data_IF_813326825696
#
_entry.id   IF_813326825696
#
_cell.length_a   1.000
_cell.length_b   1.000
_cell.length_c   1.000
_cell.angle_alpha   90.00
_cell.angle_beta   90.00
_cell.angle_gamma   90.00
#
_symmetry.space_group_name_H-M   'P 1'
#
loop_
_entity.id
_entity.type
_entity.pdbx_description
1 polymer ?
#
# COMPACT_ATOMS: atom_id res chain seq x y z
N UNK A 1 9.34 -2.13 -43.47
CA UNK A 1 9.03 -0.64 -42.65
C UNK A 1 8.85 -1.72 -41.45
N UNK A 2 9.82 -1.37 -40.60
CA UNK A 2 9.55 -2.18 -39.06
C UNK A 2 8.18 -1.20 -38.45
N UNK A 3 6.89 -1.90 -37.74
CA UNK A 3 6.68 -1.07 -36.98
C UNK A 3 6.74 -0.85 -35.44
N UNK A 4 7.55 0.48 -35.24
CA UNK A 4 7.77 0.69 -33.95
C UNK A 4 6.45 0.72 -33.20
N UNK A 5 6.40 -0.62 -32.12
CA UNK A 5 5.85 -0.37 -31.52
C UNK A 5 6.13 -0.12 -29.97
N UNK A 6 4.97 1.29 -30.20
CA UNK A 6 5.26 1.89 -28.67
C UNK A 6 5.36 1.05 -27.59
N UNK A 7 5.63 1.37 -26.57
CA UNK A 7 5.35 0.83 -25.37
C UNK A 7 4.14 0.66 -25.09
N UNK A 8 3.53 -0.39 -25.09
CA UNK A 8 1.65 -0.31 -24.32
C UNK A 8 1.58 0.54 -23.12
N UNK A 9 1.08 0.83 -22.67
CA UNK A 9 0.49 1.35 -21.81
C UNK A 9 -0.13 0.16 -20.89
N UNK A 10 0.82 -0.29 -19.73
CA UNK A 10 0.53 -1.52 -19.35
C UNK A 10 -0.79 -1.25 -18.37
N UNK A 11 -1.83 -0.82 -18.56
CA UNK A 11 -3.11 -0.22 -17.65
C UNK A 11 -2.86 -1.39 -16.26
N UNK A 12 -2.28 -1.06 -15.27
CA UNK A 12 -2.07 -2.26 -14.12
C UNK A 12 -3.19 -2.50 -13.53
N UNK A 13 -3.01 -3.99 -13.37
CA UNK A 13 -4.35 -4.33 -12.38
C UNK A 13 -3.75 -3.78 -11.43
N UNK A 14 -4.70 -3.34 -9.94
CA UNK A 14 -4.68 -3.13 -8.80
C UNK A 14 -4.45 -4.20 -7.83
N UNK A 15 -3.56 -4.38 -7.04
CA UNK A 15 -3.31 -5.54 -6.24
C UNK A 15 -4.38 -5.53 -4.76
N UNK A 16 -4.88 -6.75 -4.53
CA UNK A 16 -6.54 -6.57 -3.63
C UNK A 16 -5.04 -6.61 -2.55
N UNK A 17 -5.32 -5.95 -0.86
CA UNK A 17 -5.15 -5.84 0.20
C UNK A 17 -5.62 -7.25 1.18
N UNK A 18 -6.60 -7.93 0.33
CA UNK A 18 -6.98 -8.68 0.67
C UNK A 18 -5.99 -10.26 0.61
N UNK A 19 -5.16 -10.37 -0.29
CA UNK A 19 -4.14 -11.11 -1.13
C UNK A 19 -3.31 -11.27 0.00
N UNK A 20 -3.37 -12.36 1.08
CA UNK A 20 -2.17 -12.52 2.20
C UNK A 20 -0.94 -12.85 1.79
N UNK A 21 -0.58 -13.15 0.44
CA UNK A 21 0.60 -13.49 -0.03
C UNK A 21 1.14 -12.14 -0.19
N UNK A 22 0.59 -10.90 -0.27
CA UNK A 22 1.47 -9.35 -0.71
C UNK A 22 0.73 -8.87 0.66
N UNK A 23 0.04 -9.01 1.53
CA UNK A 23 -0.24 -8.37 2.52
C UNK A 23 -0.47 -9.52 3.51
N UNK A 24 0.80 -10.65 3.99
CA UNK A 24 0.63 -10.86 5.64
C UNK A 24 0.01 -10.39 6.80
N UNK A 25 -0.14 -11.61 7.21
CA UNK A 25 -0.50 -11.12 8.93
C UNK A 25 0.71 -11.22 9.40
N UNK A 26 0.69 -10.83 10.46
CA UNK A 26 2.35 -10.99 11.62
C UNK A 26 2.47 -12.25 12.03
N UNK A 27 1.52 -13.27 12.39
CA UNK A 27 1.91 -14.07 12.43
C UNK A 27 2.64 -15.48 11.31
N UNK A 28 2.29 -14.97 10.15
CA UNK A 28 3.27 -15.47 8.77
C UNK A 28 4.32 -14.91 8.26
N UNK A 29 4.83 -14.10 9.02
CA UNK A 29 6.26 -13.74 8.92
C UNK A 29 7.47 -14.42 9.76
N UNK A 30 8.43 -14.84 8.69
CA UNK A 30 9.54 -15.44 9.26
C UNK A 30 10.69 -14.93 10.73
N UNK A 31 10.95 -15.08 11.64
CA UNK A 31 11.76 -14.95 12.61
C UNK A 31 13.43 -14.31 12.00
N UNK A 32 13.46 -13.42 12.48
CA UNK A 32 14.68 -13.06 12.21
C UNK A 32 15.48 -13.77 13.33
N UNK A 33 15.76 -14.30 13.89
CA UNK A 33 16.58 -15.65 14.85
C UNK A 33 16.01 -16.78 14.15
N UNK A 34 17.08 -17.45 13.86
CA UNK A 34 16.94 -18.64 12.86
C UNK A 34 16.39 -20.28 13.84
N UNK A 35 15.12 -19.60 14.01
CA UNK A 35 13.81 -21.00 14.57
C UNK A 35 14.33 -22.13 13.08
N UNK A 36 14.84 -23.24 13.34
CA UNK A 36 14.55 -24.41 12.21
C UNK A 36 13.46 -24.72 11.90
N UNK A 37 12.67 -24.22 11.04
CA UNK A 37 10.99 -23.97 10.98
C UNK A 37 10.19 -23.41 9.97
N UNK A 38 10.80 -23.61 8.67
CA UNK A 38 9.67 -22.90 7.79
C UNK A 38 10.67 -21.67 6.60
N UNK A 39 11.27 -21.70 5.64
CA UNK A 39 11.22 -20.05 4.78
C UNK A 39 9.39 -20.04 4.72
N UNK A 40 9.15 -18.78 4.69
CA UNK A 40 7.90 -18.33 4.05
C UNK A 40 7.68 -16.75 3.40
N UNK A 41 8.28 -17.23 2.30
CA UNK A 41 8.18 -15.90 1.07
C UNK A 41 9.02 -14.82 1.89
N UNK A 42 10.42 -15.23 0.47
CA UNK A 42 11.14 -13.93 0.83
C UNK A 42 12.39 -14.70 -0.54
N UNK A 43 11.66 -15.18 -1.28
CA UNK A 43 12.63 -15.55 -2.63
C UNK A 43 13.31 -13.85 -3.56
N UNK A 44 14.89 -13.83 -3.99
CA UNK A 44 14.82 -12.87 -4.84
C UNK A 44 13.58 -12.60 -5.47
N UNK A 45 13.07 -11.36 -5.23
CA UNK A 45 12.07 -10.71 -6.58
C UNK A 45 10.78 -10.74 -5.89
N UNK A 46 10.73 -11.71 -4.50
CA UNK A 46 9.13 -11.27 -4.18
C UNK A 46 8.58 -10.20 -3.85
N UNK A 47 7.81 -9.35 -3.56
CA UNK A 47 7.17 -8.00 -3.43
C UNK A 47 5.91 -8.70 -2.38
N UNK A 48 6.20 -8.14 -1.07
CA UNK A 48 4.78 -8.31 -0.23
C UNK A 48 5.39 -6.59 0.92
N UNK A 49 4.18 -6.68 1.85
CA UNK A 49 4.27 -5.69 2.78
C UNK A 49 3.25 -5.74 3.84
N UNK A 50 3.75 -5.87 4.68
CA UNK A 50 3.33 -5.97 6.11
C UNK A 50 2.03 -4.98 6.30
N UNK A 51 1.26 -4.56 6.67
CA UNK A 51 0.00 -3.75 7.02
C UNK A 51 -0.69 -3.46 8.25
N UNK A 52 -0.52 -2.82 9.37
CA UNK A 52 -0.47 -2.56 10.33
C UNK A 52 -0.93 -1.70 10.95
N UNK A 53 -2.05 -1.37 11.67
CA UNK A 53 -3.00 -0.06 12.62
C UNK A 53 -1.96 0.00 13.77
N UNK A 54 -1.40 1.55 14.01
CA UNK A 54 -1.03 1.94 15.38
C UNK A 54 -2.12 2.23 16.18
N UNK A 55 -2.02 1.23 16.97
CA UNK A 55 -2.88 1.32 18.41
C UNK A 55 -2.52 1.62 19.27
N UNK A 56 -0.75 2.17 19.61
CA UNK A 56 -0.57 2.54 20.76
C UNK A 56 1.37 2.92 19.75
N UNK A 57 1.42 4.37 20.83
CA UNK A 57 2.81 4.42 20.56
C UNK A 57 4.04 4.67 21.32
N UNK A 58 3.48 3.83 22.42
CA UNK A 58 4.44 3.50 23.71
C UNK A 58 5.57 2.71 23.34
N UNK A 59 6.54 1.97 22.40
CA UNK A 59 7.32 1.23 21.64
C UNK A 59 7.99 1.86 20.93
N UNK A 60 8.23 3.02 20.29
CA UNK A 60 8.97 3.74 18.97
C UNK A 60 10.37 4.16 19.85
N UNK A 61 11.26 3.52 21.15
CA UNK A 61 12.65 4.27 21.07
C UNK A 61 13.65 2.67 21.63
N UNK A 62 13.96 2.46 20.38
CA UNK A 62 15.15 0.90 20.71
C UNK A 62 16.22 2.23 20.27
N UNK A 63 16.94 3.06 21.57
CA UNK A 63 17.98 3.68 21.68
C UNK A 63 18.94 3.63 20.56
N UNK A 64 19.66 4.48 19.86
CA UNK A 64 20.87 4.58 19.44
C UNK A 64 21.47 5.84 18.85
N UNK A 65 22.14 6.62 19.32
CA UNK A 65 23.25 7.81 18.81
C UNK A 65 23.29 7.52 17.17
N UNK A 66 22.12 8.23 16.32
CA UNK A 66 21.92 7.92 14.80
C UNK A 66 23.32 9.27 14.24
N UNK A 67 23.98 8.99 13.20
CA UNK A 67 24.65 9.73 12.64
C UNK A 67 23.78 10.74 12.31
N UNK A 68 23.89 11.88 12.16
CA UNK A 68 22.90 13.07 11.17
C UNK A 68 22.35 12.83 9.56
N UNK A 69 23.27 11.78 9.06
CA UNK A 69 22.71 11.16 7.67
C UNK A 69 21.83 10.06 7.91
N UNK A 70 21.07 9.42 9.06
CA UNK A 70 20.16 8.61 9.15
C UNK A 70 19.03 9.28 8.71
N UNK A 71 18.61 8.53 7.77
CA UNK A 71 16.95 8.78 7.42
C UNK A 71 16.02 8.64 8.56
N UNK A 72 15.49 9.69 8.98
CA UNK A 72 14.54 9.63 10.07
C UNK A 72 13.28 9.17 9.83
N UNK A 73 12.53 8.18 10.26
CA UNK A 73 11.12 8.11 10.36
C UNK A 73 10.34 9.24 10.44
N UNK A 74 9.68 10.16 9.84
CA UNK A 74 8.69 11.08 10.40
C UNK A 74 7.70 11.12 11.88
N UNK A 75 8.31 11.05 13.02
CA UNK A 75 8.18 10.44 14.37
C UNK A 75 6.50 11.32 14.33
N UNK A 76 6.50 12.49 13.75
CA UNK A 76 5.11 12.93 14.19
C UNK A 76 3.71 12.60 12.86
N UNK A 77 4.24 11.51 11.79
CA UNK A 77 3.44 10.56 11.32
C UNK A 77 2.45 9.38 12.44
N UNK A 78 3.38 9.45 13.28
CA UNK A 78 3.07 7.62 14.24
C UNK A 78 2.24 8.04 14.77
N UNK A 79 0.49 8.06 14.47
CA UNK A 79 -0.37 8.45 15.57
C UNK A 79 -1.13 7.43 15.44
N UNK A 80 -1.92 7.19 16.50
CA UNK A 80 -3.16 6.20 17.20
C UNK A 80 -4.36 6.18 15.65
N UNK A 81 -4.58 5.25 15.17
CA UNK A 81 -5.64 5.24 13.68
C UNK A 81 -4.92 5.38 12.87
N UNK A 82 -3.33 5.50 12.53
CA UNK A 82 -2.57 5.41 11.42
C UNK A 82 -2.33 3.95 11.18
N UNK A 83 -1.85 3.99 9.87
CA UNK A 83 -1.79 2.80 8.61
C UNK A 83 -0.22 2.79 8.65
N UNK A 84 0.79 1.66 9.47
CA UNK A 84 1.79 1.70 9.16
C UNK A 84 1.88 0.68 7.70
N UNK A 85 3.01 0.58 6.76
CA UNK A 85 3.14 -0.55 6.22
C UNK A 85 4.42 -0.77 6.08
N UNK A 86 5.16 -1.92 6.08
CA UNK A 86 6.31 -2.59 6.37
C UNK A 86 6.57 -3.99 5.35
N UNK A 87 7.91 -3.23 4.46
CA UNK A 87 8.47 -3.60 3.15
C UNK A 87 9.31 -4.76 4.19
N UNK A 88 9.11 -5.96 4.07
CA UNK A 88 9.75 -7.04 4.26
C UNK A 88 9.95 -6.89 5.77
N UNK A 89 9.30 -7.26 6.63
CA UNK A 89 9.66 -6.86 8.03
C UNK A 89 9.70 -8.35 8.23
N UNK A 90 10.46 -8.89 9.29
CA UNK A 90 10.82 -10.44 10.17
C UNK A 90 10.36 -9.97 11.36
N UNK A 91 9.58 -11.01 12.30
CA UNK A 91 9.15 -11.36 13.21
C UNK A 91 10.54 -11.61 14.33
N UNK A 92 10.54 -10.62 15.68
CA UNK A 92 11.47 -10.49 16.27
C UNK A 92 11.04 -10.70 17.81
N UNK A 93 11.64 -11.74 18.91
CA UNK A 93 11.67 -11.59 20.05
C UNK A 93 12.70 -10.76 20.53
N UNK A 94 11.66 -9.79 21.39
CA UNK A 94 12.49 -9.07 22.37
C UNK A 94 12.78 -9.19 23.96
N UNK A 95 13.85 -8.83 24.48
CA UNK A 95 14.25 -9.23 25.84
C UNK A 95 12.87 -9.37 26.93
N UNK A 96 11.88 -8.19 26.40
CA UNK A 96 10.93 -8.58 27.77
C UNK A 96 10.01 -9.52 27.56
N UNK A 97 10.11 -10.46 26.44
CA UNK A 97 9.45 -11.49 25.70
C UNK A 97 8.34 -11.49 25.45
N UNK A 98 8.36 -10.09 24.99
CA UNK A 98 7.59 -9.39 23.92
C UNK A 98 7.71 -9.94 22.62
N UNK A 99 6.79 -10.58 21.48
CA UNK A 99 7.28 -10.74 19.78
C UNK A 99 6.35 -9.48 19.13
N UNK A 100 7.56 -9.11 17.93
CA UNK A 100 6.79 -8.15 17.05
C UNK A 100 8.03 -7.57 16.18
N UNK A 101 7.66 -6.56 15.67
CA UNK A 101 8.81 -6.27 14.18
C UNK A 101 10.01 -5.52 14.51
N UNK A 102 10.98 -6.02 14.17
CA UNK A 102 12.55 -4.90 14.20
C UNK A 102 12.60 -4.10 13.13
N UNK A 103 12.49 -2.96 13.09
CA UNK A 103 12.69 -1.68 11.61
C UNK A 103 14.28 -1.21 11.93
N UNK A 104 15.35 -1.72 10.68
CA UNK A 104 16.49 -1.63 10.83
C UNK A 104 16.44 -0.09 10.20
N UNK A 105 16.22 -0.22 9.24
CA UNK A 105 15.65 0.83 7.91
C UNK A 105 14.71 1.53 7.82
N UNK A 106 14.41 2.45 8.02
CA UNK A 106 13.26 3.38 8.36
C UNK A 106 12.73 3.70 6.67
N UNK A 107 13.42 3.64 5.37
CA UNK A 107 13.19 3.73 4.02
C UNK A 107 12.24 2.82 3.62
N UNK A 108 12.18 1.50 4.62
CA UNK A 108 11.26 0.03 4.19
C UNK A 108 10.34 0.29 5.18
N UNK A 109 9.48 2.03 5.45
CA UNK A 109 8.62 1.95 6.34
C UNK A 109 7.80 3.36 5.82
N UNK A 110 6.58 3.16 5.57
CA UNK A 110 5.81 4.25 5.87
C UNK A 110 4.47 4.42 6.33
N UNK A 111 4.19 5.54 6.75
CA UNK A 111 2.81 5.62 7.58
C UNK A 111 1.76 6.48 7.00
N UNK A 112 -0.09 5.79 6.95
CA UNK A 112 -0.55 6.79 6.25
C UNK A 112 -1.83 6.98 6.93
N UNK A 113 -2.22 8.43 7.13
CA UNK A 113 -3.23 8.94 7.96
C UNK A 113 -4.96 8.35 7.49
N UNK A 114 -4.48 6.58 7.57
CA UNK A 114 -6.15 6.42 7.38
C UNK A 114 -6.04 5.15 8.74
N UNK A 115 -7.03 5.03 8.92
CA UNK A 115 -7.07 3.74 9.78
C UNK A 115 -6.90 2.59 9.02
N UNK A 116 -6.23 0.83 9.19
CA UNK A 116 -6.04 -0.35 8.49
C UNK A 116 -7.18 -0.37 8.06
N UNK A 117 -8.60 -0.95 8.27
CA UNK A 117 -9.49 -0.81 7.85
C UNK A 117 -10.18 -0.39 7.00
N UNK A 118 -10.73 1.27 7.33
CA UNK A 118 -10.47 2.09 5.95
C UNK A 118 -9.78 2.02 4.48
N UNK A 119 -8.34 2.09 5.13
CA UNK A 119 -7.52 1.24 3.67
C UNK A 119 -8.23 0.24 3.07
N UNK A 120 -8.56 -1.10 3.65
CA UNK A 120 -8.91 -2.26 3.01
C UNK A 120 -10.14 -1.47 2.13
N UNK A 121 -10.62 -1.30 2.73
CA UNK A 121 -12.04 -0.51 2.03
C UNK A 121 -11.90 0.33 0.79
N UNK A 122 -10.96 1.44 0.80
CA UNK A 122 -10.86 1.66 -0.45
C UNK A 122 -10.06 1.02 -0.99
N UNK A 123 -9.41 0.14 -0.90
CA UNK A 123 -8.61 -1.05 -2.23
C UNK A 123 -9.82 -1.71 -2.57
N UNK A 124 -10.55 -2.26 -1.86
CA UNK A 124 -11.90 -3.21 -2.59
C UNK A 124 -12.27 -2.55 -3.41
N UNK A 125 -12.39 -1.25 -2.87
CA UNK A 125 -13.56 -0.47 -3.65
C UNK A 125 -12.93 -0.05 -5.09
N UNK A 126 -11.75 -0.13 -5.39
CA UNK A 126 -10.65 0.68 -5.82
C UNK A 126 -10.55 -0.43 -7.26
N UNK A 127 -10.58 -1.72 -6.57
CA UNK A 127 -10.02 -2.69 -7.42
C UNK A 127 -11.56 -3.09 -7.62
N UNK A 128 -13.02 -3.16 -7.50
CA UNK A 128 -14.34 -3.45 -7.86
C UNK A 128 -14.55 -2.55 -9.05
N UNK A 129 -14.20 -1.49 -8.75
CA UNK A 129 -14.77 -0.80 -9.99
C UNK A 129 -13.25 -0.03 -11.00
N UNK A 130 -12.52 -0.69 -10.43
CA UNK A 130 -11.34 -0.76 -11.86
C UNK A 130 -11.14 -1.75 -12.76
N UNK A 131 -11.68 -3.12 -11.87
CA UNK A 131 -11.45 -4.18 -12.63
C UNK A 131 -10.75 -4.89 -13.52
N UNK A 132 -10.78 -5.86 -13.70
CA UNK A 132 -9.96 -6.71 -14.74
C UNK A 132 -9.28 -5.72 -15.83
N UNK A 133 -7.54 -6.07 -16.15
CA UNK A 133 -6.80 -5.51 -17.67
C UNK A 133 -7.93 -5.38 -18.72
N UNK A 134 -8.25 -4.16 -19.33
CA UNK A 134 -8.80 -4.02 -20.62
C UNK A 134 -10.46 -4.26 -20.46
N UNK A 135 -10.95 -4.27 -19.36
CA UNK A 135 -12.34 -4.06 -19.30
C UNK A 135 -12.89 -2.39 -18.90
N UNK A 136 -13.52 -2.22 -19.79
CA UNK A 136 -14.05 -0.40 -18.87
C UNK A 136 -14.26 -0.36 -17.86
N UNK A 137 -13.67 0.83 -16.70
CA UNK A 137 -13.69 1.15 -15.67
C UNK A 137 -15.27 1.72 -15.65
N UNK A 138 -15.52 1.28 -14.56
CA UNK A 138 -16.41 1.73 -13.28
C UNK A 138 -17.01 3.23 -13.03
N UNK A 139 -17.89 4.04 -13.01
CA UNK A 139 -18.22 4.92 -12.66
C UNK A 139 -18.57 4.59 -10.91
N UNK A 140 -17.35 5.93 -10.34
CA UNK A 140 -17.41 5.37 -8.68
C UNK A 140 -18.79 6.02 -8.32
N UNK A 141 -19.28 6.51 -8.48
CA UNK A 141 -20.67 7.32 -8.12
C UNK A 141 -22.08 6.66 -8.70
N UNK A 142 -22.02 6.40 -10.12
CA UNK A 142 -23.36 5.21 -10.48
C UNK A 142 -23.30 4.20 -10.81
N UNK A 143 -21.81 3.46 -10.74
CA UNK A 143 -21.70 2.35 -10.77
C UNK A 143 -21.59 1.89 -12.51
N UNK A 144 -21.96 2.63 -13.70
CA UNK A 144 -22.06 2.62 -14.78
C UNK A 144 -20.48 2.48 -15.73
N UNK A 145 -20.48 1.39 -16.23
CA UNK A 145 -19.46 1.38 -17.11
C UNK A 145 -19.68 2.00 -18.31
N UNK A 146 -18.24 3.30 -18.50
CA UNK A 146 -18.25 3.94 -19.86
C UNK A 146 -16.57 4.11 -20.38
N UNK A 147 -16.15 4.05 -21.60
CA UNK A 147 -14.94 4.25 -22.06
C UNK A 147 -14.75 5.75 -21.94
N UNK A 148 -15.86 6.34 -21.74
CA UNK A 148 -15.61 8.15 -21.44
C UNK A 148 -14.95 8.71 -20.17
N UNK A 149 -15.02 7.59 -19.16
CA UNK A 149 -14.77 8.05 -17.65
C UNK A 149 -13.73 8.73 -17.19
N UNK A 150 -13.70 9.76 -16.91
CA UNK A 150 -12.98 10.95 -16.13
C UNK A 150 -11.78 10.33 -15.11
N UNK A 151 -11.20 10.28 -15.23
CA UNK A 151 -9.94 9.96 -13.62
C UNK A 151 -10.24 11.25 -12.65
N UNK A 152 -10.13 11.25 -11.68
CA UNK A 152 -9.82 12.34 -10.69
C UNK A 152 -8.69 12.65 -11.04
N UNK A 153 -8.56 14.27 -11.06
CA UNK A 153 -6.84 14.51 -11.24
C UNK A 153 -6.19 15.00 -10.35
N UNK A 154 -6.39 14.36 -8.95
CA UNK A 154 -5.75 14.17 -7.67
C UNK A 154 -4.78 13.40 -7.30
N UNK A 155 -5.90 12.27 -7.02
CA UNK A 155 -5.58 10.71 -6.91
C UNK A 155 -5.12 9.97 -7.80
N UNK A 156 -6.01 9.98 -9.15
CA UNK A 156 -5.74 9.42 -10.15
C UNK A 156 -6.40 8.17 -10.50
N UNK A 157 -7.03 7.75 -8.99
CA UNK A 157 -7.86 6.16 -8.96
C UNK A 157 -9.37 6.44 -9.28
N UNK A 158 -9.87 7.66 -8.71
CA UNK A 158 -11.67 7.22 -8.73
C UNK A 158 -11.56 7.46 -9.84
N UNK A 159 -12.77 7.43 -10.77
CA UNK A 159 -13.21 7.53 -12.31
C UNK A 159 -14.97 7.59 -12.09
N UNK A 160 -14.96 8.67 -13.33
CA UNK A 160 -16.71 9.81 -13.36
C UNK A 160 -17.29 9.47 -14.68
N UNK A 161 -18.48 9.28 -14.88
CA UNK A 161 -18.67 9.91 -16.20
C UNK A 161 -18.75 11.12 -16.19
N UNK A 162 -18.75 12.22 -15.19
CA UNK A 162 -18.83 13.73 -15.72
C UNK A 162 -19.03 14.20 -14.53
N UNK A 163 -18.81 15.50 -14.10
CA UNK A 163 -18.39 16.26 -13.03
C UNK A 163 -19.46 16.28 -11.77
N UNK A 164 -21.02 15.73 -12.18
CA UNK A 164 -21.81 16.02 -11.42
C UNK A 164 -21.95 13.72 -10.30
N UNK A 165 -21.22 13.13 -11.11
CA UNK A 165 -21.16 11.62 -10.08
C UNK A 165 -19.96 12.54 -9.46
N UNK A 166 -19.09 13.28 -9.85
CA UNK A 166 -17.38 13.29 -9.10
C UNK A 166 -18.29 13.98 -7.89
N UNK A 167 -18.67 15.01 -8.02
CA UNK A 167 -20.00 15.80 -6.85
C UNK A 167 -20.33 15.23 -5.67
N UNK A 168 -21.17 13.94 -6.60
CA UNK A 168 -21.95 13.49 -5.57
C UNK A 168 -21.20 11.92 -4.68
N UNK A 169 -19.81 11.57 -5.68
CA UNK A 169 -19.31 10.94 -4.60
C UNK A 169 -18.35 11.42 -3.84
N UNK A 170 -17.61 12.92 -4.34
CA UNK A 170 -16.94 13.32 -3.20
C UNK A 170 -17.70 13.96 -1.93
N UNK A 171 -18.90 14.47 -1.96
CA UNK A 171 -19.82 14.76 -1.17
C UNK A 171 -20.31 13.94 -0.06
N UNK A 172 -20.88 12.42 -0.20
CA UNK A 172 -21.59 12.10 -0.03
C UNK A 172 -21.57 10.19 0.04
N UNK A 173 -20.01 10.08 -0.27
CA UNK A 173 -19.80 8.71 -0.50
C UNK A 173 -18.40 8.26 -0.35
N UNK A 174 -17.33 9.32 0.72
CA UNK A 174 -16.06 9.25 1.12
C UNK A 174 -14.73 9.31 -0.35
N UNK A 175 -15.12 9.83 -0.98
CA UNK A 175 -14.10 10.06 -1.97
C UNK A 175 -13.53 11.08 -1.53
N UNK A 176 -13.79 11.88 -0.82
CA UNK A 176 -12.64 13.08 -0.39
C UNK A 176 -11.75 12.20 0.44
N UNK A 177 -12.33 11.57 1.80
CA UNK A 177 -11.23 10.45 2.74
C UNK A 177 -10.43 9.88 1.75
N UNK A 178 -11.04 9.16 1.07
CA UNK A 178 -10.18 8.63 0.34
C UNK A 178 -9.28 9.23 -0.68
N UNK A 179 -9.32 10.27 -1.36
CA UNK A 179 -8.51 11.01 -2.00
C UNK A 179 -7.38 11.76 -1.20
N UNK A 180 -7.61 11.99 -0.26
CA UNK A 180 -6.35 12.61 0.89
C UNK A 180 -5.32 11.80 1.28
N UNK A 181 -5.84 10.30 1.45
CA UNK A 181 -4.52 9.41 1.28
C UNK A 181 -4.30 8.97 0.33
N UNK A 182 -5.45 8.84 -1.21
CA UNK A 182 -4.67 7.80 -2.36
C UNK A 182 -3.67 9.10 -2.66
N UNK A 183 -3.39 10.62 -2.13
CA UNK A 183 -2.99 11.19 -3.52
C UNK A 183 -1.30 11.05 -2.82
N UNK A 184 -1.26 10.40 -1.76
CA UNK A 184 0.48 9.79 -1.41
C UNK A 184 1.27 9.00 -2.30
N UNK A 185 2.44 9.21 -3.21
CA UNK A 185 2.61 8.23 -4.08
C UNK A 185 3.11 7.09 -3.42
N UNK A 186 3.20 7.13 -2.73
CA UNK A 186 3.76 5.54 -1.66
C UNK A 186 2.61 4.65 -1.67
N UNK A 187 1.64 5.38 -0.84
CA UNK A 187 0.28 4.63 -0.75
C UNK A 187 0.04 4.10 -2.32
N UNK A 188 0.17 4.76 -3.23
CA UNK A 188 -0.21 4.52 -4.36
C UNK A 188 0.48 3.19 -4.94
N UNK A 189 1.72 3.08 -4.60
CA UNK A 189 2.79 2.32 -4.83
C UNK A 189 2.29 0.59 -4.38
N UNK A 190 1.42 0.95 -3.07
CA UNK A 190 1.49 -0.18 -2.67
C UNK A 190 0.05 -0.95 -3.02
N UNK A 191 -1.14 -0.47 -3.95
CA UNK A 191 -2.03 -1.19 -4.90
C UNK A 191 -1.63 -1.91 -5.83
N UNK A 192 0.12 -1.58 -6.20
CA UNK A 192 1.10 -1.79 -7.56
C UNK A 192 2.15 -2.70 -7.25
N UNK A 193 2.09 -3.28 -6.12
CA UNK A 193 3.31 -3.66 -5.63
C UNK A 193 3.22 -4.66 -6.44
N UNK A 194 2.75 -5.66 -7.15
CA UNK A 194 2.90 -6.80 -8.06
C UNK A 194 3.57 -6.29 -9.01
N UNK A 195 3.81 -4.84 -9.67
CA UNK A 195 4.06 -4.39 -11.00
C UNK A 195 6.02 -4.64 -10.95
N UNK A 196 6.45 -5.23 -11.94
CA UNK A 196 7.29 -5.24 -12.08
C UNK A 196 7.90 -7.05 -11.55
N UNK A 197 7.35 -7.71 -10.72
CA UNK A 197 7.57 -8.94 -10.25
C UNK A 197 8.86 -9.71 -10.81
N UNK A 198 9.21 -10.19 -9.98
CA UNK A 198 10.48 -11.11 -10.80
C UNK A 198 11.41 -10.06 -11.44
N UNK A 199 11.56 -9.22 -11.09
CA UNK A 199 12.94 -8.37 -11.08
C UNK A 199 13.73 -7.80 -10.11
N UNK A 200 12.85 -6.82 -9.20
CA UNK A 200 13.56 -6.41 -8.28
C UNK A 200 12.36 -5.93 -6.98
N UNK A 201 13.32 -5.93 -5.67
CA UNK A 201 12.14 -5.85 -4.64
C UNK A 201 11.47 -4.78 -4.86
N UNK A 202 10.09 -4.85 -4.91
CA UNK A 202 9.32 -3.41 -4.45
C UNK A 202 9.74 -2.55 -3.18
N UNK A 203 10.33 -1.17 -3.83
CA UNK A 203 10.57 0.10 -2.95
C UNK A 203 9.50 0.98 -3.04
N UNK A 204 9.41 1.74 -2.22
CA UNK A 204 8.71 3.11 -2.21
C UNK A 204 9.27 4.35 -3.24
N UNK A 205 8.81 4.76 -3.59
CA UNK A 205 8.96 5.74 -4.28
C UNK A 205 9.60 6.49 -3.75
N UNK A 206 10.96 7.37 -4.26
CA UNK A 206 11.61 8.28 -3.23
C UNK A 206 10.85 9.90 -3.36
#
# INVERSE_FOLDING_TARGET
>A
MAYVTTPSQAEERLTSFADTWRFPEFEKLDSDQDVAGTPFYDEPGDRWCLLAEITDVSLCFASASLPATARVLDTSKLKIGHTIALLYPHQHDFLDGTQGVRVEDVITCRVFPVKLAGLFRINSDLCAYTGPLGTLKKCHSCGKEDPSVVKCGRCGLYYYCNKDCQTLEWNQKGHKEACRALKDPNLRALFKITVGEGEHRFQFPR
#
